data_IF_375049540922
#
_entry.id   IF_375049540922
#
_cell.length_a   1.000
_cell.length_b   1.000
_cell.length_c   1.000
_cell.angle_alpha   90.00
_cell.angle_beta   90.00
_cell.angle_gamma   90.00
#
_symmetry.space_group_name_H-M   'P 1'
#
loop_
_entity.id
_entity.type
_entity.pdbx_description
1 polymer ?
#
# COMPACT_ATOMS: atom_id res chain seq x y z
N UNK A 1 1.18 -2.98 10.77
CA UNK A 1 -0.38 -3.14 10.52
C UNK A 1 -1.34 -3.46 12.08
N UNK A 2 -2.35 -3.08 11.87
CA UNK A 2 -3.45 -3.62 12.87
C UNK A 2 -4.53 -3.74 13.07
N UNK A 3 -5.10 -4.81 12.99
CA UNK A 3 -5.39 -5.58 14.01
C UNK A 3 -4.04 -6.71 12.89
N UNK A 4 -3.08 -7.68 13.75
CA UNK A 4 -2.45 -8.30 13.09
C UNK A 4 -2.62 -9.82 13.63
N UNK A 5 -3.49 -10.80 13.08
CA UNK A 5 -3.89 -11.03 11.62
C UNK A 5 -4.64 -9.57 11.19
N UNK A 6 -4.89 -9.68 10.18
CA UNK A 6 -6.10 -8.83 9.16
C UNK A 6 -7.35 -10.09 9.90
N UNK A 7 -8.55 -9.11 9.86
CA UNK A 7 -9.98 -9.37 9.96
C UNK A 7 -10.91 -9.00 8.90
N UNK A 8 -11.23 -9.97 7.50
CA UNK A 8 -11.87 -9.94 6.83
C UNK A 8 -13.17 -9.22 7.28
N UNK A 9 -13.67 -8.16 6.04
CA UNK A 9 -14.72 -7.42 5.62
C UNK A 9 -14.61 -6.15 7.08
N UNK A 10 -13.12 -5.98 7.67
CA UNK A 10 -13.20 -4.89 8.49
C UNK A 10 -12.07 -3.65 8.35
N UNK A 11 -11.93 -2.79 8.90
CA UNK A 11 -10.86 -1.61 8.10
C UNK A 11 -9.37 -2.07 9.01
N UNK A 12 -8.18 -1.64 8.50
CA UNK A 12 -6.87 -1.86 9.04
C UNK A 12 -6.54 -0.47 8.90
N UNK A 13 -5.09 -0.50 10.06
CA UNK A 13 -4.18 0.43 10.01
C UNK A 13 -3.08 -0.03 9.18
N UNK A 14 -2.68 1.09 8.76
CA UNK A 14 -0.84 0.50 7.98
C UNK A 14 -0.16 2.04 8.60
N UNK A 15 1.09 1.44 9.02
CA UNK A 15 2.20 2.63 9.23
C UNK A 15 2.84 1.64 7.94
N UNK A 16 3.04 2.96 7.12
CA UNK A 16 4.19 2.47 5.86
C UNK A 16 5.46 3.32 6.27
N UNK A 17 6.43 3.04 6.23
CA UNK A 17 7.59 3.81 6.83
C UNK A 17 8.82 3.38 5.60
N UNK A 18 9.97 4.12 4.68
CA UNK A 18 10.98 3.81 3.76
C UNK A 18 11.91 4.80 3.58
N UNK A 19 12.97 4.77 3.04
CA UNK A 19 14.15 5.58 2.51
C UNK A 19 13.34 5.60 0.61
N UNK A 20 12.99 6.95 0.45
CA UNK A 20 12.77 6.98 -1.13
C UNK A 20 13.95 6.98 -1.75
N UNK A 21 13.79 5.84 -3.18
CA UNK A 21 14.93 6.23 -4.09
C UNK A 21 14.80 7.40 -5.33
N UNK A 22 13.98 7.77 -5.50
CA UNK A 22 13.55 8.88 -6.41
C UNK A 22 12.80 10.24 -5.84
N UNK A 23 12.95 11.06 -7.00
CA UNK A 23 12.37 12.22 -5.99
C UNK A 23 10.37 12.05 -6.02
N UNK A 24 10.17 12.47 -5.23
CA UNK A 24 8.46 11.92 -4.70
C UNK A 24 7.54 13.42 -4.87
N UNK A 25 6.91 13.47 -6.30
CA UNK A 25 6.59 14.95 -5.70
C UNK A 25 4.87 14.78 -5.46
N UNK A 26 4.51 16.00 -5.01
CA UNK A 26 2.77 16.01 -4.30
C UNK A 26 1.68 16.20 -5.54
N UNK A 27 0.97 15.46 -4.52
CA UNK A 27 -0.17 15.15 -6.04
C UNK A 27 0.15 14.83 -7.37
N UNK A 28 0.65 14.28 -7.18
CA UNK A 28 0.99 13.04 -8.40
C UNK A 28 0.97 11.13 -7.52
N UNK A 29 2.49 11.30 -6.59
CA UNK A 29 2.26 10.54 -5.86
C UNK A 29 1.77 10.17 -4.86
N UNK A 30 0.86 8.46 -4.92
CA UNK A 30 0.07 8.04 -3.34
C UNK A 30 0.82 6.62 -3.03
N UNK A 31 0.38 6.39 -2.13
CA UNK A 31 0.32 5.34 -1.49
C UNK A 31 -1.27 4.56 -1.84
N UNK A 32 -0.33 3.83 -2.76
CA UNK A 32 -1.56 2.03 -3.03
C UNK A 32 -1.26 1.27 -2.11
N UNK A 33 -2.51 0.25 -1.48
CA UNK A 33 -2.68 -0.66 -0.60
C UNK A 33 -3.38 -1.88 -1.01
N UNK A 34 -3.24 -2.71 -1.65
CA UNK A 34 -4.06 -3.96 -2.24
C UNK A 34 -3.83 -5.26 -1.52
N UNK A 35 -4.34 -5.93 -2.36
CA UNK A 35 -4.92 -7.61 -1.73
C UNK A 35 -4.89 -8.08 -2.83
N UNK A 36 -4.38 -8.94 -3.15
CA UNK A 36 -3.62 -9.85 -4.42
C UNK A 36 -4.03 -11.24 -3.90
N UNK A 37 -4.78 -11.92 -4.88
CA UNK A 37 -4.74 -13.48 -5.37
C UNK A 37 -3.23 -14.55 -5.89
N UNK A 38 -3.06 -15.08 -6.29
CA UNK A 38 -1.93 -16.12 -6.27
C UNK A 38 -2.33 -15.81 -7.76
N UNK A 39 -3.07 -15.23 -8.53
CA UNK A 39 -2.83 -15.17 -9.97
C UNK A 39 -2.57 -13.63 -10.11
N UNK A 40 -1.90 -12.71 -8.87
CA UNK A 40 -1.56 -11.27 -8.97
C UNK A 40 -2.79 -10.34 -9.52
N UNK A 41 -4.53 -11.30 -9.25
CA UNK A 41 -6.03 -9.81 -9.73
C UNK A 41 -5.93 -9.12 -8.09
N UNK A 42 -6.74 -8.17 -8.04
CA UNK A 42 -6.80 -7.45 -6.95
C UNK A 42 -8.25 -8.05 -6.35
N UNK A 43 -7.94 -8.21 -5.41
CA UNK A 43 -9.40 -8.61 -4.32
C UNK A 43 -9.81 -7.78 -3.63
N UNK A 44 -11.03 -7.41 -4.36
CA UNK A 44 -11.33 -5.81 -3.64
C UNK A 44 -10.76 -4.67 -4.48
N UNK A 45 -11.24 -3.40 -3.96
CA UNK A 45 -10.79 -1.88 -4.51
C UNK A 45 -9.88 -1.45 -3.67
N UNK A 46 -8.49 -1.22 -4.45
CA UNK A 46 -7.03 -0.67 -3.70
C UNK A 46 -7.70 0.96 -2.90
N UNK A 47 -6.66 0.45 -1.60
CA UNK A 47 -6.69 1.97 -1.01
C UNK A 47 -5.70 2.80 -1.74
N UNK A 48 -5.83 4.06 -1.75
CA UNK A 48 -5.23 5.06 -2.37
C UNK A 48 -5.03 6.32 -1.40
N UNK A 49 -3.90 7.02 -1.22
CA UNK A 49 -3.50 8.16 -0.18
C UNK A 49 -2.49 9.12 -1.36
N UNK A 50 -2.87 9.68 -1.55
CA UNK A 50 -1.76 11.12 -2.17
C UNK A 50 -0.94 11.88 -1.16
N UNK A 51 0.24 12.00 -1.54
CA UNK A 51 1.26 12.74 -0.89
C UNK A 51 0.81 14.01 -1.22
N UNK A 52 0.70 14.76 0.33
CA UNK A 52 0.38 16.66 0.21
C UNK A 52 1.62 17.33 -0.01
N UNK A 53 2.89 16.50 0.09
CA UNK A 53 4.26 17.09 -0.07
C UNK A 53 4.91 16.56 -0.98
N UNK A 54 6.09 17.29 -1.28
CA UNK A 54 7.27 16.38 -2.24
C UNK A 54 7.99 16.23 -1.35
N UNK A 55 9.23 15.12 -1.49
CA UNK A 55 10.39 14.55 -1.10
C UNK A 55 11.35 14.54 -1.77
N UNK A 56 12.82 14.97 -1.75
CA UNK A 56 14.10 14.24 -2.54
C UNK A 56 14.00 12.88 -2.20
N UNK A 57 15.02 12.74 -3.29
CA UNK A 57 15.70 10.96 -3.37
C UNK A 57 16.16 11.16 -2.19
N UNK A 58 16.64 9.96 -1.33
CA UNK A 58 17.20 9.90 0.10
C UNK A 58 16.70 10.33 1.52
N UNK A 59 15.22 11.03 1.23
CA UNK A 59 14.49 11.21 2.26
C UNK A 59 13.83 9.74 2.95
N UNK A 60 13.76 9.65 4.45
CA UNK A 60 13.12 8.73 5.07
C UNK A 60 11.38 9.46 5.32
N UNK A 61 10.46 8.79 4.99
CA UNK A 61 9.04 9.07 4.67
C UNK A 61 8.13 7.82 5.46
N UNK A 62 7.42 8.29 6.28
CA UNK A 62 6.44 7.80 7.02
C UNK A 62 4.96 8.45 6.65
N UNK A 63 3.82 7.22 6.49
CA UNK A 63 2.66 7.44 6.18
C UNK A 63 1.73 6.78 6.91
N UNK A 64 0.49 7.18 7.12
CA UNK A 64 -0.10 6.55 8.06
C UNK A 64 -1.81 6.38 7.34
N UNK A 65 -1.97 4.83 6.83
CA UNK A 65 -3.33 4.93 6.20
C UNK A 65 -4.27 4.34 7.35
N UNK A 66 -5.21 5.17 7.79
CA UNK A 66 -5.65 5.13 9.34
C UNK A 66 -6.54 3.68 8.98
N UNK A 67 -7.50 4.02 7.59
CA UNK A 67 -8.89 3.08 7.59
C UNK A 67 -8.58 2.76 5.88
N UNK A 68 -7.39 1.46 5.93
CA UNK A 68 -7.68 0.35 4.69
C UNK A 68 -8.91 -0.47 4.98
N UNK A 69 -9.76 -0.78 3.93
CA UNK A 69 -11.06 -1.56 3.33
C UNK A 69 -10.14 -3.26 3.85
N UNK A 70 -10.46 -4.18 4.19
CA UNK A 70 -9.81 -5.77 4.18
C UNK A 70 -11.17 -6.41 4.03
N UNK A 71 -11.09 -7.05 2.26
CA UNK A 71 -11.95 -7.52 1.39
C UNK A 71 -12.44 -8.62 2.55
N UNK A 72 -13.94 -8.91 2.56
CA UNK A 72 -14.63 -9.75 3.06
C UNK A 72 -14.68 -11.27 2.36
N UNK A 73 -13.53 -10.91 1.41
CA UNK A 73 -13.64 -12.71 0.82
C UNK A 73 -12.56 -13.30 0.28
N UNK A 74 -10.84 -12.61 1.04
CA UNK A 74 -10.23 -13.05 1.82
C UNK A 74 -9.67 -14.58 1.38
N UNK A 75 -9.35 -15.16 0.35
CA UNK A 75 -8.94 -16.49 0.08
C UNK A 75 -7.79 -17.03 1.12
N UNK A 76 -8.08 -18.21 1.34
CA UNK A 76 -6.80 -19.02 2.37
C UNK A 76 -5.08 -18.49 2.23
N UNK A 77 -4.51 -17.86 1.30
CA UNK A 77 -3.11 -17.22 0.47
C UNK A 77 -3.80 -15.74 -0.50
N UNK A 78 -3.57 -15.04 0.15
CA UNK A 78 -3.01 -13.63 -0.29
C UNK A 78 -2.04 -13.20 -0.15
N UNK A 79 -1.79 -11.80 -0.73
CA UNK A 79 -0.70 -10.77 -0.92
C UNK A 79 -0.82 -9.82 -0.38
N UNK A 80 -0.40 -8.62 0.67
CA UNK A 80 -0.65 -7.74 0.77
C UNK A 80 0.31 -6.96 -0.11
N UNK A 81 0.02 -6.04 -1.41
CA UNK A 81 1.18 -5.18 -1.67
C UNK A 81 0.67 -3.36 -1.48
N UNK A 82 1.69 -3.15 -1.02
CA UNK A 82 1.87 -1.82 -0.49
C UNK A 82 2.87 -0.92 -1.15
N UNK A 83 2.63 -0.22 -2.03
CA UNK A 83 3.42 0.36 -3.49
C UNK A 83 3.39 1.97 -3.21
N UNK A 84 4.21 2.30 -3.35
CA UNK A 84 4.37 4.23 -3.36
C UNK A 84 4.73 4.45 -4.66
N UNK A 85 3.95 5.29 -5.67
CA UNK A 85 3.91 5.40 -7.23
C UNK A 85 3.25 6.49 -7.86
N UNK A 86 4.11 6.88 -8.70
CA UNK A 86 3.35 8.09 -9.48
C UNK A 86 2.86 7.41 -10.40
N UNK A 87 1.49 7.05 -11.06
CA UNK A 87 1.14 6.11 -11.87
C UNK A 87 1.06 6.94 -13.00
N UNK A 88 0.81 8.58 -13.25
CA UNK A 88 0.71 9.43 -13.98
C UNK A 88 1.99 9.48 -14.87
N UNK A 89 3.29 9.48 -14.01
CA UNK A 89 4.53 9.08 -14.42
C UNK A 89 5.22 7.62 -14.30
N UNK A 90 4.59 6.59 -14.62
CA UNK A 90 4.63 5.47 -14.60
C UNK A 90 5.71 5.13 -13.48
N UNK A 91 6.01 5.84 -12.36
CA UNK A 91 6.99 5.86 -11.64
C UNK A 91 6.87 5.05 -10.23
N UNK A 92 7.38 3.82 -9.63
CA UNK A 92 7.47 3.12 -8.70
C UNK A 92 8.87 3.81 -7.66
N UNK A 93 8.70 4.28 -6.29
CA UNK A 93 9.24 4.69 -5.69
C UNK A 93 9.78 3.55 -4.37
N UNK A 94 8.72 3.11 -4.34
CA UNK A 94 8.66 1.48 -3.18
C UNK A 94 7.82 0.67 -3.61
N UNK A 95 7.72 -0.59 -3.39
CA UNK A 95 6.98 -1.68 -3.05
C UNK A 95 7.56 -2.93 -2.27
N UNK A 96 6.65 -3.02 -1.69
CA UNK A 96 6.51 -4.51 -0.60
C UNK A 96 5.66 -5.25 -0.41
N UNK A 97 5.82 -6.76 -0.58
CA UNK A 97 5.01 -7.65 -0.83
C UNK A 97 4.84 -8.38 0.61
N UNK A 98 3.55 -8.52 1.47
CA UNK A 98 3.65 -9.52 2.44
C UNK A 98 2.45 -10.69 2.09
N UNK A 99 3.20 -11.68 2.19
CA UNK A 99 2.44 -12.87 1.99
C UNK A 99 1.62 -13.16 3.24
N UNK A 100 0.19 -13.43 2.76
CA UNK A 100 -0.32 -13.62 4.29
C UNK A 100 -1.48 -15.03 4.31
N UNK A 101 -1.54 -15.67 4.63
CA UNK A 101 -2.10 -16.91 4.87
C UNK A 101 -2.28 -17.72 6.26
N UNK A 102 -3.09 -18.70 5.85
CA UNK A 102 -3.28 -19.44 6.97
C UNK A 102 -2.15 -20.82 7.01
#
# INVERSE_FOLDING_TARGET
MTPDPLVPGQSAKFNVSGTLNNDLIKGIADLRIQFIDSNQWPIGNPYYQYFNKSFPAGTSVSIVAPKVDVPSNLPSKYVIEVVIEAKILADIYGCTLANSGK
#
